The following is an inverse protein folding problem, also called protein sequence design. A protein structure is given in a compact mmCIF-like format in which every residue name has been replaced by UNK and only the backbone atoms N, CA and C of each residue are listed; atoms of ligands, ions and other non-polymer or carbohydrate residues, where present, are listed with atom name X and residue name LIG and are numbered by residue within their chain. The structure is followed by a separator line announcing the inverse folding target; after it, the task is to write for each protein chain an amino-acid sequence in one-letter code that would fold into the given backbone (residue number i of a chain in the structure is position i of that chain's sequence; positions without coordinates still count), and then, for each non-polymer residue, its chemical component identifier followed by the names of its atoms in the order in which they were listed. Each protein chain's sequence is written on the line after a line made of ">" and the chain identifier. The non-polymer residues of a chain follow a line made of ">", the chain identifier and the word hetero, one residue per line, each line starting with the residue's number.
data_IF_981785098642
#
_entry.id   IF_981785098642
#
_cell.length_a   1.000
_cell.length_b   1.000
_cell.length_c   1.000
_cell.angle_alpha   90.00
_cell.angle_beta   90.00
_cell.angle_gamma   90.00
#
_symmetry.space_group_name_H-M   'P 1'
#
loop_
_entity.id
_entity.type
_entity.pdbx_description
1 polymer ?
#
# COMPACT_ATOMS: atom_id res chain seq x y z
N UNK A 1 -18.02 19.19 22.93
CA UNK A 1 -18.96 19.01 22.14
C UNK A 1 -19.18 18.04 20.98
N UNK A 2 -19.37 16.87 21.07
CA UNK A 2 -19.11 15.73 20.01
C UNK A 2 -20.01 15.93 19.08
N UNK A 3 -19.82 16.70 18.32
CA UNK A 3 -20.78 16.93 16.71
C UNK A 3 -20.70 15.90 16.86
N UNK A 4 -22.29 14.62 15.99
CA UNK A 4 -22.34 13.31 15.38
C UNK A 4 -20.93 13.06 14.39
N UNK A 5 -20.45 12.55 14.35
CA UNK A 5 -19.69 11.86 13.54
C UNK A 5 -20.69 11.04 12.39
N UNK A 6 -21.18 12.20 10.96
CA UNK A 6 -21.69 11.67 10.08
C UNK A 6 -21.03 10.65 9.35
N UNK A 7 -21.58 9.76 9.79
CA UNK A 7 -21.10 8.08 9.05
C UNK A 7 -21.35 8.04 7.61
N UNK A 8 -20.39 7.81 7.06
CA UNK A 8 -20.72 7.44 5.62
C UNK A 8 -21.74 6.21 5.25
N UNK A 9 -22.00 6.04 4.23
CA UNK A 9 -22.99 4.91 3.94
C UNK A 9 -22.27 3.87 3.39
N UNK A 10 -22.59 3.07 4.05
CA UNK A 10 -22.01 1.39 3.57
C UNK A 10 -21.25 1.29 2.60
N UNK A 11 -22.35 0.74 1.56
CA UNK A 11 -21.90 1.29 0.26
C UNK A 11 -20.86 2.16 -0.25
N UNK A 12 -20.44 3.64 0.18
CA UNK A 12 -19.53 4.15 -0.13
C UNK A 12 -18.08 4.13 0.90
N UNK A 13 -18.07 3.96 2.24
CA UNK A 13 -16.76 3.36 3.30
C UNK A 13 -16.51 2.17 2.50
N UNK A 14 -17.49 0.94 1.97
CA UNK A 14 -16.88 -0.25 1.69
C UNK A 14 -15.89 0.14 0.12
N UNK A 15 -16.37 0.77 -0.84
CA UNK A 15 -15.95 1.32 -2.01
C UNK A 15 -14.40 2.16 -1.41
N UNK A 16 -14.59 3.05 -0.94
CA UNK A 16 -13.25 3.73 -0.26
C UNK A 16 -12.04 3.13 0.51
N UNK A 17 -12.81 1.75 1.07
CA UNK A 17 -12.11 0.80 1.85
C UNK A 17 -11.11 0.14 0.74
N UNK A 18 -12.34 -0.42 -0.66
CA UNK A 18 -11.63 -1.02 -1.66
C UNK A 18 -10.65 -0.49 -2.48
N UNK A 19 -11.20 0.54 -2.60
CA UNK A 19 -9.96 1.46 -3.33
C UNK A 19 -8.47 1.81 -2.96
N UNK A 20 -8.61 2.04 -1.70
CA UNK A 20 -7.18 1.88 -0.84
C UNK A 20 -6.42 0.85 -0.83
N UNK A 21 -6.92 -0.72 -0.81
CA UNK A 21 -6.53 -1.66 -0.81
C UNK A 21 -6.29 -1.92 -2.68
N UNK A 22 -6.72 -1.52 -3.74
CA UNK A 22 -6.48 -1.74 -4.63
C UNK A 22 -5.42 -0.58 -5.09
N UNK A 23 -4.49 0.44 -4.43
CA UNK A 23 -3.43 0.78 -4.55
C UNK A 23 -2.73 -0.15 -4.65
N UNK A 24 -2.70 -0.84 -3.96
CA UNK A 24 -1.68 -1.75 -3.43
C UNK A 24 -1.11 -3.39 -5.11
N UNK A 25 -2.72 -3.63 -5.37
CA UNK A 25 -2.80 -4.80 -5.66
C UNK A 25 -2.47 -3.86 -7.33
N UNK A 26 -2.98 -2.67 -8.16
CA UNK A 26 -2.53 -1.94 -9.26
C UNK A 26 -1.08 -2.04 -9.03
N UNK A 27 -0.41 -1.39 -8.10
CA UNK A 27 0.96 -1.44 -8.26
C UNK A 27 2.13 -2.48 -8.50
N UNK A 28 1.43 -3.53 -8.09
CA UNK A 28 1.93 -4.75 -8.21
C UNK A 28 1.98 -5.07 -10.04
N UNK A 29 0.29 -5.42 -9.84
CA UNK A 29 -0.45 -6.20 -11.57
C UNK A 29 0.29 -5.41 -12.61
N UNK A 30 0.04 -4.11 -12.50
CA UNK A 30 0.18 -3.22 -13.40
C UNK A 30 1.67 -2.85 -13.73
N UNK A 31 2.54 -3.59 -13.21
CA UNK A 31 4.16 -3.04 -13.35
C UNK A 31 3.95 -4.57 -14.09
N UNK A 32 3.46 -5.39 -14.32
CA UNK A 32 4.27 -6.52 -14.93
C UNK A 32 3.82 -6.81 -15.80
N UNK A 33 3.31 -6.04 -17.44
CA UNK A 33 3.44 -6.06 -18.58
C UNK A 33 4.96 -4.70 -18.46
N UNK A 34 5.14 -4.21 -18.13
CA UNK A 34 6.25 -2.81 -18.31
C UNK A 34 7.31 -3.58 -18.09
N UNK A 35 8.20 -4.58 -17.25
CA UNK A 35 9.06 -5.04 -16.53
C UNK A 35 9.64 -5.87 -18.15
N UNK A 36 9.62 -6.21 -19.09
CA UNK A 36 10.65 -6.22 -20.34
C UNK A 36 10.70 -4.92 -21.00
N UNK A 37 9.83 -3.90 -20.68
CA UNK A 37 10.61 -2.87 -21.44
C UNK A 37 11.49 -2.27 -20.77
N UNK A 38 11.07 -2.01 -19.14
CA UNK A 38 11.89 -1.94 -18.23
C UNK A 38 13.86 -2.27 -18.10
N UNK A 39 13.56 -3.61 -18.14
CA UNK A 39 14.23 -4.33 -18.37
C UNK A 39 15.49 -4.13 -19.57
N UNK A 40 15.20 -3.73 -21.00
CA UNK A 40 15.45 -3.77 -21.67
C UNK A 40 16.71 -2.39 -21.50
N UNK A 41 15.85 -1.39 -20.61
CA UNK A 41 16.26 0.07 -20.70
C UNK A 41 17.24 0.21 -19.59
N UNK A 42 16.51 -0.31 -18.43
CA UNK A 42 17.52 -0.04 -17.01
C UNK A 42 18.43 -1.57 -16.88
N UNK A 43 18.41 -2.39 -17.60
CA UNK A 43 19.20 -3.65 -17.02
C UNK A 43 19.55 -4.40 -18.24
N UNK A 44 20.19 -4.03 -19.43
CA UNK A 44 20.63 -4.40 -20.52
C UNK A 44 21.56 -5.56 -20.45
N UNK A 45 21.03 -6.71 -20.37
CA UNK A 45 21.99 -7.81 -20.86
C UNK A 45 21.60 -9.18 -19.45
N UNK A 46 20.79 -8.34 -18.40
CA UNK A 46 20.59 -8.72 -17.28
C UNK A 46 18.85 -8.91 -17.31
N UNK A 47 17.71 -9.44 -17.40
CA UNK A 47 16.53 -9.17 -18.07
C UNK A 47 15.70 -9.57 -16.49
N UNK A 48 16.48 -10.51 -15.99
CA UNK A 48 15.80 -11.38 -14.64
C UNK A 48 15.64 -10.40 -13.48
N UNK A 49 16.58 -9.06 -13.85
CA UNK A 49 16.62 -8.46 -12.55
C UNK A 49 15.63 -6.99 -12.57
N UNK A 50 14.84 -7.42 -13.57
CA UNK A 50 13.55 -6.77 -13.49
C UNK A 50 12.57 -6.87 -12.62
N UNK A 51 12.55 -8.57 -12.46
CA UNK A 51 11.32 -8.94 -11.27
C UNK A 51 12.06 -8.21 -9.86
N UNK A 52 13.47 -7.81 -9.52
CA UNK A 52 13.52 -7.18 -8.43
C UNK A 52 12.84 -6.22 -7.85
N UNK A 53 11.96 -5.16 -9.58
CA UNK A 53 11.21 -4.16 -9.14
C UNK A 53 10.10 -4.33 -8.20
N UNK A 54 9.18 -5.73 -8.60
CA UNK A 54 8.24 -6.22 -7.86
C UNK A 54 8.08 -6.50 -6.18
N UNK A 55 9.78 -7.38 -6.45
CA UNK A 55 10.22 -8.05 -4.99
C UNK A 55 10.27 -6.92 -4.53
N UNK A 56 11.13 -5.67 -4.46
CA UNK A 56 11.25 -4.65 -4.05
C UNK A 56 10.28 -3.77 -3.28
N UNK A 57 9.21 -3.67 -3.74
CA UNK A 57 7.78 -3.21 -3.84
C UNK A 57 6.77 -3.60 -2.52
N UNK A 58 7.42 -5.44 -2.40
CA UNK A 58 6.79 -6.31 -1.64
C UNK A 58 7.24 -5.95 -0.51
N UNK A 59 8.80 -5.92 -0.51
CA UNK A 59 9.58 -6.52 0.52
C UNK A 59 9.61 -5.06 1.13
N UNK A 60 9.29 -3.47 0.91
CA UNK A 60 8.98 -2.41 1.44
C UNK A 60 7.44 -2.60 1.86
N UNK A 61 6.74 -2.80 1.60
CA UNK A 61 5.12 -3.04 1.90
C UNK A 61 5.73 -3.95 3.13
N UNK A 62 6.40 -4.71 3.31
CA UNK A 62 6.65 -5.68 4.36
C UNK A 62 6.91 -4.85 5.35
N UNK A 63 8.15 -4.30 5.52
CA UNK A 63 8.82 -3.58 6.48
C UNK A 63 7.75 -2.65 6.78
N UNK A 64 7.11 -1.68 6.19
CA UNK A 64 5.91 -0.53 6.48
C UNK A 64 5.27 -1.27 7.32
N UNK A 65 4.57 -2.25 7.22
CA UNK A 65 3.45 -2.89 7.83
C UNK A 65 3.57 -3.24 9.28
N UNK A 66 4.98 -3.30 9.75
CA UNK A 66 5.46 -3.55 11.12
C UNK A 66 5.02 -2.37 11.63
N UNK A 67 5.39 -1.06 11.06
CA UNK A 67 5.46 -0.07 11.73
C UNK A 67 4.42 1.00 11.13
N UNK A 68 3.37 1.14 10.18
CA UNK A 68 2.04 1.30 9.99
C UNK A 68 0.81 1.51 11.32
N UNK A 69 0.78 0.17 11.90
CA UNK A 69 0.02 -0.20 13.01
C UNK A 69 0.14 0.69 13.60
N UNK A 70 1.14 0.31 14.50
CA UNK A 70 1.49 1.05 15.71
C UNK A 70 1.61 2.92 15.86
N UNK A 71 2.13 3.27 14.50
CA UNK A 71 2.28 4.82 13.82
C UNK A 71 0.97 5.09 14.14
N UNK A 72 -0.04 4.58 13.41
CA UNK A 72 -1.69 4.62 13.46
C UNK A 72 -2.56 4.90 14.67
N UNK A 73 -2.10 3.87 15.51
CA UNK A 73 -2.69 3.96 17.19
C UNK A 73 -2.02 4.66 18.04
N UNK A 74 -0.74 5.53 17.68
CA UNK A 74 -0.44 6.75 18.35
C UNK A 74 -0.73 8.21 17.68
N UNK A 75 -0.54 8.63 16.28
CA UNK A 75 -0.84 9.75 15.69
C UNK A 75 -2.45 9.90 15.36
N UNK A 76 -2.88 8.82 15.10
CA UNK A 76 -4.38 8.94 14.00
C UNK A 76 -4.13 8.49 12.98
N UNK A 77 -5.05 7.59 12.18
CA UNK A 77 -5.73 6.76 11.20
C UNK A 77 -5.45 7.87 9.57
N UNK A 78 -5.93 8.97 10.09
CA UNK A 78 -6.04 9.43 8.96
C UNK A 78 -4.48 10.14 8.36
N UNK A 79 -4.02 10.59 9.58
CA UNK A 79 -2.82 10.78 9.25
C UNK A 79 -1.87 9.80 8.74
N UNK A 80 -1.66 8.83 8.84
CA UNK A 80 -0.51 7.97 8.64
C UNK A 80 -0.93 7.48 7.44
N UNK A 81 -2.37 7.39 6.92
CA UNK A 81 -2.66 7.18 5.72
C UNK A 81 -2.09 7.93 4.70
N UNK A 82 -2.51 9.54 5.02
CA UNK A 82 -1.87 10.61 4.45
C UNK A 82 -0.35 10.69 3.95
N UNK A 83 0.52 10.22 5.25
CA UNK A 83 2.03 10.16 5.04
C UNK A 83 2.52 8.97 4.15
N UNK A 84 1.78 7.72 4.60
CA UNK A 84 1.90 7.03 3.93
C UNK A 84 1.83 7.14 2.05
N UNK A 85 0.26 7.28 1.79
CA UNK A 85 0.15 7.87 0.17
C UNK A 85 1.35 8.76 -0.03
N UNK A 86 1.63 9.82 0.93
CA UNK A 86 2.66 11.23 0.53
C UNK A 86 3.63 10.22 0.05
N UNK A 87 4.58 9.27 0.61
CA UNK A 87 5.62 8.85 0.58
C UNK A 87 5.81 7.91 -0.46
N UNK A 88 4.20 7.38 -1.06
CA UNK A 88 4.08 6.29 -2.16
C UNK A 88 4.21 7.41 -3.27
N UNK A 89 3.61 8.81 -3.39
CA UNK A 89 4.10 9.71 -4.45
C UNK A 89 5.40 9.89 -4.78
N UNK A 90 5.95 10.35 -3.75
CA UNK A 90 7.44 10.99 -3.67
C UNK A 90 8.10 9.78 -4.38
N UNK A 91 8.16 8.51 -4.11
CA UNK A 91 8.67 7.42 -4.55
C UNK A 91 7.98 6.88 -6.02
N UNK A 92 7.11 7.08 -6.59
CA UNK A 92 6.74 7.15 -7.76
C UNK A 92 7.06 8.00 -8.35
N UNK A 93 7.26 9.38 -7.83
CA UNK A 93 7.79 10.12 -8.92
C UNK A 93 9.29 9.94 -8.99
N UNK A 94 9.91 9.72 -8.08
CA UNK A 94 11.50 9.58 -8.17
C UNK A 94 11.87 8.35 -9.06
N UNK A 95 10.93 6.85 -9.37
CA UNK A 95 11.27 5.59 -10.31
C UNK A 95 10.36 6.17 -11.15
N UNK A 96 9.78 7.31 -11.64
CA UNK A 96 9.41 8.34 -12.97
C UNK A 96 10.49 8.07 -13.63
N UNK A 97 11.25 9.05 -12.53
CA UNK A 97 12.75 9.95 -12.91
C UNK A 97 13.85 9.14 -13.48
N UNK A 98 13.50 7.99 -12.87
CA UNK A 98 15.05 7.14 -12.50
C UNK A 98 15.87 6.60 -14.05
N UNK A 99 16.78 6.51 -13.79
CA UNK A 99 17.67 6.03 -15.22
C UNK A 99 18.91 4.75 -14.75
N UNK A 100 18.44 4.27 -13.21
CA UNK A 100 19.22 2.93 -13.22
C UNK A 100 18.27 1.84 -12.28
N UNK A 101 18.65 0.99 -12.84
CA UNK A 101 18.35 -0.44 -11.79
C UNK A 101 17.80 0.38 -10.18
N UNK A 102 18.71 0.36 -9.90
CA UNK A 102 19.21 0.48 -8.32
C UNK A 102 18.78 1.29 -7.76
N UNK A 103 18.16 2.71 -8.38
CA UNK A 103 17.36 3.82 -8.22
C UNK A 103 16.24 3.40 -8.12
N UNK A 104 15.65 2.75 -9.59
CA UNK A 104 14.52 2.09 -9.52
C UNK A 104 13.99 1.10 -8.09
N UNK A 105 14.97 0.27 -7.67
CA UNK A 105 14.78 -0.49 -6.57
C UNK A 105 14.60 -0.14 -5.75
N UNK A 106 15.35 1.10 -4.89
CA UNK A 106 15.29 2.04 -3.80
C UNK A 106 13.61 2.30 -3.52
N UNK A 107 13.58 3.17 -4.96
CA UNK A 107 12.30 4.03 -5.10
C UNK A 107 10.84 3.17 -5.06
N UNK A 108 11.22 1.55 -5.57
CA UNK A 108 10.03 0.25 -5.17
C UNK A 108 10.22 0.28 -3.74
N UNK A 109 11.00 0.27 -2.91
CA UNK A 109 10.99 0.01 -1.21
C UNK A 109 10.26 1.09 -0.58
N UNK A 110 10.95 1.88 -0.87
CA UNK A 110 10.00 3.43 -0.50
C UNK A 110 8.68 3.22 -0.71
N UNK A 111 8.20 3.14 -1.90
CA UNK A 111 6.90 3.01 -2.34
C UNK A 111 5.77 1.80 -1.98
N UNK A 112 6.70 0.81 -1.18
CA UNK A 112 6.54 -0.05 -0.73
C UNK A 112 5.53 0.42 0.25
N UNK A 113 6.51 0.84 1.17
CA UNK A 113 6.74 1.15 2.54
C UNK A 113 5.55 2.02 2.71
N UNK A 114 5.35 3.14 1.83
CA UNK A 114 4.36 3.91 1.57
C UNK A 114 3.22 3.52 1.58
N UNK A 115 2.92 2.23 0.76
CA UNK A 115 1.76 1.06 0.42
C UNK A 115 1.00 0.68 1.65
N UNK A 116 1.73 0.52 2.82
CA UNK A 116 1.60 -0.08 4.17
C UNK A 116 0.55 0.02 4.71
N UNK A 117 1.02 2.15 4.80
CA UNK A 117 0.07 2.89 5.43
C UNK A 117 -1.71 3.10 5.10
N UNK A 118 -2.05 3.13 4.00
CA UNK A 118 -3.02 2.50 3.63
C UNK A 118 -4.00 1.46 3.68
N UNK A 119 -3.04 -0.20 3.46
CA UNK A 119 -3.01 -1.19 3.73
C UNK A 119 -3.55 -1.33 5.02
N UNK A 120 -2.92 -1.30 6.12
CA UNK A 120 -2.99 -1.59 7.64
C UNK A 120 -3.87 -0.61 8.27
N UNK A 121 -3.82 0.70 7.84
CA UNK A 121 -4.86 1.43 8.46
C UNK A 121 -6.20 1.27 8.10
N UNK A 122 -6.59 0.82 6.87
CA UNK A 122 -7.97 0.47 6.51
C UNK A 122 -8.66 -0.60 6.97
N UNK A 123 -7.82 -1.68 7.06
CA UNK A 123 -8.33 -2.72 8.38
C UNK A 123 -8.71 -1.80 9.75
N UNK A 124 -8.14 -1.27 10.37
CA UNK A 124 -7.91 -0.42 11.50
C UNK A 124 -9.27 0.16 11.62
N UNK A 125 -9.40 0.97 10.49
CA UNK A 125 -10.91 1.60 10.18
C UNK A 125 -11.97 0.82 10.33
N UNK A 126 -11.83 -0.06 9.59
CA UNK A 126 -13.13 -0.49 9.42
C UNK A 126 -13.18 -1.65 11.01
N UNK A 127 -12.59 -1.55 11.42
CA UNK A 127 -12.38 -2.44 13.36
C UNK A 127 -12.76 -1.50 13.85
N UNK A 128 -12.98 0.00 13.92
CA UNK A 128 -13.34 1.00 14.51
C UNK A 128 -14.70 1.14 14.65
N UNK A 129 -14.68 1.24 13.18
CA UNK A 129 -16.44 1.63 12.90
C UNK A 129 -17.71 0.42 12.63
N UNK A 130 -17.36 -0.93 12.84
CA UNK A 130 -17.76 -2.23 12.64
C UNK A 130 -17.29 -3.21 13.11
N UNK A 131 -18.86 -3.83 13.98
CA UNK A 131 -18.47 -5.20 14.97
C UNK A 131 -18.83 -6.25 14.01
N UNK A 132 -18.45 -7.68 14.73
CA UNK A 132 -19.12 -8.41 14.09
C UNK A 132 -19.71 -9.09 12.67
N UNK A 133 -20.86 -9.37 12.23
CA UNK A 133 -21.47 -9.42 11.12
C UNK A 133 -21.31 -8.60 10.17
N UNK A 134 -21.45 -7.39 10.81
CA UNK A 134 -21.12 -5.66 9.86
C UNK A 134 -19.48 -5.76 9.22
N UNK A 135 -18.56 -5.71 9.87
CA UNK A 135 -17.52 -6.18 9.76
C UNK A 135 -16.96 -6.81 8.68
N UNK A 136 -17.67 -8.05 8.71
CA UNK A 136 -17.31 -9.44 7.91
C UNK A 136 -17.96 -8.80 6.75
N UNK A 137 -18.95 -8.43 6.80
CA UNK A 137 -19.89 -7.58 5.62
C UNK A 137 -19.29 -6.93 4.79
N UNK A 138 -18.77 -5.63 5.19
CA UNK A 138 -17.42 -4.79 4.83
C UNK A 138 -16.44 -5.48 4.21
N UNK A 139 -15.70 -6.07 4.93
CA UNK A 139 -14.40 -6.87 4.60
C UNK A 139 -14.90 -7.73 3.19
N UNK A 140 -15.91 -8.77 3.64
CA UNK A 140 -15.85 -9.05 2.25
C UNK A 140 -16.74 -8.27 1.00
N UNK A 141 -16.82 -7.96 0.62
CA UNK A 141 -17.66 -6.51 -0.40
C UNK A 141 -15.95 -5.83 -0.73
N UNK A 142 -15.44 -5.38 0.27
CA UNK A 142 -14.29 -4.72 0.13
C UNK A 142 -13.14 -5.81 -0.66
N UNK A 143 -13.21 -6.87 -0.16
CA UNK A 143 -11.97 -7.68 -0.49
C UNK A 143 -12.39 -8.59 -2.37
N UNK A 144 -13.98 -8.62 -2.71
CA UNK A 144 -14.61 -9.13 -3.28
C UNK A 144 -14.00 -8.09 -4.71
N UNK A 145 -14.18 -6.46 -4.42
CA UNK A 145 -13.69 -5.38 -5.34
C UNK A 145 -12.30 -5.81 -5.47
N UNK A 146 -11.43 -5.60 -4.31
CA UNK A 146 -10.16 -5.86 -4.38
C UNK A 146 -9.55 -6.81 -5.44
N UNK A 147 -10.69 -8.16 -5.49
CA UNK A 147 -9.97 -9.04 -6.56
C UNK A 147 -10.20 -9.01 -8.09
N UNK A 148 -10.78 -7.79 -8.36
CA UNK A 148 -11.06 -7.45 -9.43
C UNK A 148 -9.96 -6.81 -10.35
N UNK A 149 -9.25 -6.25 -9.44
CA UNK A 149 -8.23 -5.30 -9.61
C UNK A 149 -6.81 -6.11 -10.80
N UNK A 150 -6.38 -7.38 -10.04
CA UNK A 150 -5.52 -8.14 -11.08
C UNK A 150 -5.90 -8.54 -11.82
N UNK A 151 -7.24 -8.78 -12.76
CA UNK A 151 -7.71 -8.79 -13.67
C UNK A 151 -8.10 -7.27 -14.69
N UNK A 152 -8.04 -6.47 -14.33
CA UNK A 152 -8.18 -5.37 -15.05
C UNK A 152 -6.76 -4.36 -15.01
N UNK A 153 -6.10 -4.48 -14.01
CA UNK A 153 -4.73 -3.53 -14.10
C UNK A 153 -3.49 -3.97 -15.18
N UNK A 154 -3.48 -5.07 -15.37
CA UNK A 154 -2.56 -5.61 -16.77
C UNK A 154 -3.15 -4.61 -17.76
N UNK A 155 -4.32 -4.89 -18.45
CA UNK A 155 -4.83 -4.27 -18.90
C UNK A 155 -4.88 -2.61 -19.36
N UNK A 156 -5.06 -1.90 -18.27
CA UNK A 156 -5.07 -0.64 -18.12
C UNK A 156 -3.64 -0.67 -18.76
N UNK A 157 -2.10 -1.14 -17.71
CA UNK A 157 -1.16 -0.88 -17.89
C UNK A 157 -0.62 -1.33 -19.19
N UNK A 158 -1.00 -1.83 -19.84
CA UNK A 158 -0.55 -2.48 -21.31
C UNK A 158 -0.79 -1.06 -22.19
N UNK A 159 -2.93 -0.59 -22.03
CA UNK A 159 -2.88 0.40 -23.20
C UNK A 159 -2.10 1.80 -22.86
N UNK A 160 -1.87 2.10 -21.22
CA UNK A 160 -0.84 2.94 -20.70
C UNK A 160 0.83 2.75 -21.15
N UNK A 161 1.35 1.69 -21.17
CA UNK A 161 2.73 1.45 -21.87
C UNK A 161 2.63 1.18 -23.32
N UNK A 162 1.58 1.25 -24.05
CA UNK A 162 2.03 1.24 -25.85
C UNK A 162 1.53 2.98 -26.10
N UNK A 163 1.03 3.27 -25.58
CA UNK A 163 0.43 5.17 -25.61
C UNK A 163 1.29 5.74 -25.01
N UNK A 164 2.18 5.50 -23.81
CA UNK A 164 2.76 6.67 -23.44
C UNK A 164 4.20 5.83 -22.85
N UNK A 165 4.64 4.85 -22.92
CA UNK A 165 5.72 4.36 -22.29
C UNK A 165 5.85 4.13 -21.03
N UNK A 166 6.39 3.30 -20.33
CA UNK A 166 6.41 2.32 -19.15
C UNK A 166 6.11 3.22 -17.85
N UNK A 167 7.12 4.81 -18.60
CA UNK A 167 6.97 5.44 -16.98
C UNK A 167 6.09 6.11 -16.85
N UNK A 168 5.03 6.06 -17.25
CA UNK A 168 3.13 6.33 -17.49
C UNK A 168 2.48 6.29 -16.68
N UNK A 169 2.95 4.60 -16.44
CA UNK A 169 2.44 3.56 -14.87
C UNK A 169 2.79 4.65 -13.57
N UNK A 170 4.00 4.76 -13.25
CA UNK A 170 4.10 5.73 -11.92
C UNK A 170 2.93 6.79 -12.01
N UNK A 171 2.95 7.89 -12.99
CA UNK A 171 1.66 8.83 -13.37
C UNK A 171 0.48 8.22 -13.00
N UNK A 172 -0.04 7.25 -13.58
CA UNK A 172 -1.34 6.36 -12.83
C UNK A 172 -1.29 5.80 -11.08
N UNK A 173 -0.22 5.89 -10.81
CA UNK A 173 0.10 5.08 -9.39
C UNK A 173 -0.13 6.31 -8.81
N UNK A 174 0.33 7.69 -9.09
CA UNK A 174 0.31 9.03 -8.20
C UNK A 174 -1.52 9.07 -8.51
N UNK A 175 -1.86 9.40 -9.63
CA UNK A 175 -3.49 9.85 -9.92
C UNK A 175 -4.15 8.95 -9.15
N UNK A 176 -3.78 7.27 -8.85
CA UNK A 176 -4.94 6.69 -8.06
C UNK A 176 -4.67 6.65 -6.78
N UNK A 177 -3.56 6.59 -6.27
CA UNK A 177 -3.39 7.04 -4.84
C UNK A 177 -3.69 8.04 -4.29
N UNK A 178 -3.98 9.27 -5.23
CA UNK A 178 -3.79 11.17 -4.78
C UNK A 178 -5.80 10.96 -4.81
N UNK A 179 -6.38 10.36 -6.03
CA UNK A 179 -7.73 10.16 -5.57
C UNK A 179 -7.96 9.65 -4.37
N UNK A 180 -7.88 8.29 -4.28
CA UNK A 180 -8.20 7.75 -2.96
C UNK A 180 -7.66 8.23 -1.86
N UNK A 181 -6.62 8.76 -1.42
CA UNK A 181 -6.54 9.57 -0.45
C UNK A 181 -7.22 10.76 -0.42
N UNK A 182 -7.96 11.82 -1.52
CA UNK A 182 -8.55 12.78 -1.21
C UNK A 182 -10.12 12.24 -1.03
N UNK A 183 -10.74 11.44 -1.42
CA UNK A 183 -11.61 10.74 -0.92
C UNK A 183 -11.80 10.41 0.56
N UNK A 184 -10.65 9.80 0.87
CA UNK A 184 -10.68 9.14 2.44
C UNK A 184 -11.08 10.83 3.37
N UNK A 185 -9.95 11.96 2.87
CA UNK A 185 -9.51 12.74 3.72
C UNK A 185 -10.95 13.71 3.75
N UNK A 186 -11.69 13.91 2.39
CA UNK A 186 -12.82 14.72 2.29
C UNK A 186 -13.92 13.99 3.17
N UNK A 187 -14.59 12.87 2.85
CA UNK A 187 -15.24 11.79 3.64
C UNK A 187 -15.37 11.51 4.72
N UNK A 188 -13.87 10.66 5.12
CA UNK A 188 -14.20 10.06 6.33
C UNK A 188 -13.17 10.89 7.69
N UNK A 189 -14.02 11.17 8.72
CA UNK A 189 -13.47 12.08 9.74
C UNK A 189 -12.37 11.01 10.95
N UNK A 190 -12.15 11.58 11.37
CA UNK A 190 -10.50 10.55 11.97
C UNK A 190 -11.17 9.79 13.07
N UNK A 191 -11.28 8.39 13.20
CA UNK A 191 -12.13 7.61 13.93
C UNK A 191 -11.39 7.35 15.06
N UNK A 192 -10.05 7.56 15.46
CA UNK A 192 -9.29 7.64 16.68
C UNK A 192 -9.34 8.61 17.32
N UNK A 193 -10.46 9.00 18.82
CA UNK A 193 -9.92 10.15 19.31
C UNK A 193 -8.71 10.22 19.98
N UNK A 194 -8.45 11.52 20.00
CA UNK A 194 -6.87 11.71 20.88
C UNK A 194 -6.63 11.07 22.10
N UNK A 195 -7.91 11.20 22.66
CA UNK A 195 -8.03 10.32 24.12
C UNK A 195 -7.25 8.57 24.24
N UNK A 196 -7.96 8.08 23.31
CA UNK A 196 -7.18 6.72 23.04
C UNK A 196 -6.09 6.18 22.33
N UNK A 197 -5.43 7.44 22.17
CA UNK A 197 -4.00 7.30 20.94
C UNK A 197 -3.09 6.77 22.11
N UNK A 198 -2.45 5.89 21.63
CA UNK A 198 -1.24 5.03 22.61
C UNK A 198 -0.10 5.74 22.77
N UNK A 199 0.89 6.03 23.50
CA UNK A 199 2.14 6.77 23.26
C UNK A 199 2.77 5.75 22.61
N UNK A 200 3.37 6.38 21.61
CA UNK A 200 4.80 5.53 20.50
C UNK A 200 6.04 4.95 21.22
N UNK A 201 6.05 3.49 21.56
CA UNK A 201 6.76 2.79 22.39
C UNK A 201 7.81 2.00 21.06
N UNK A 202 9.02 2.39 20.79
CA UNK A 202 9.37 1.64 19.77
C UNK A 202 10.26 0.41 20.39
N UNK A 203 10.58 0.42 21.32
CA UNK A 203 11.34 -0.74 22.04
C UNK A 203 10.11 -2.41 21.67
N UNK A 204 8.80 -2.10 21.95
CA UNK A 204 7.90 -3.67 21.46
C UNK A 204 8.37 -3.95 20.33
N UNK A 205 8.09 -2.90 19.36
CA UNK A 205 8.63 -3.17 17.92
C UNK A 205 9.93 -3.81 17.60
N UNK A 206 10.77 -2.90 18.39
CA UNK A 206 12.27 -4.02 18.43
C UNK A 206 12.48 -5.20 18.84
N UNK A 207 11.44 -5.64 19.81
CA UNK A 207 11.24 -7.06 20.34
C UNK A 207 10.73 -7.78 19.94
N UNK A 208 9.54 -7.07 18.90
CA UNK A 208 8.62 -9.03 18.23
C UNK A 208 9.60 -8.67 16.68
N UNK A 209 10.39 -7.52 16.33
CA UNK A 209 11.20 -8.29 15.10
C UNK A 209 12.51 -9.04 15.49
N UNK A 210 13.02 -8.88 16.86
CA UNK A 210 13.76 -9.55 16.74
C UNK A 210 13.70 -11.00 17.39
N UNK A 211 12.15 -11.35 17.61
CA UNK A 211 11.69 -12.65 17.95
C UNK A 211 10.81 -13.00 16.62
N UNK A 212 11.04 -12.63 15.62
CA UNK A 212 10.66 -13.03 14.46
C UNK A 212 11.69 -13.59 13.83
N UNK A 213 12.73 -13.10 13.71
CA UNK A 213 14.11 -13.36 13.48
C UNK A 213 14.66 -14.36 14.09
N UNK A 214 14.85 -14.17 15.48
CA UNK A 214 14.99 -15.18 16.40
C UNK A 214 14.63 -16.66 16.38
N UNK A 215 13.30 -16.92 15.73
CA UNK A 215 11.97 -17.88 15.71
C UNK A 215 13.12 -18.90 14.23
N UNK A 216 13.69 -20.02 14.65
CA UNK A 216 14.25 -20.71 13.88
C UNK A 216 13.21 -21.27 12.90
N UNK A 217 11.69 -21.43 13.11
CA UNK A 217 10.55 -21.86 12.57
C UNK A 217 10.46 -21.27 11.52
N UNK A 218 10.60 -19.78 11.76
CA UNK A 218 9.56 -18.48 10.84
C UNK A 218 10.87 -18.20 10.02
N UNK A 219 12.34 -18.24 9.89
CA UNK A 219 13.18 -18.12 9.27
C UNK A 219 13.32 -18.81 8.30
N UNK A 220 13.47 -20.66 8.94
CA UNK A 220 13.83 -21.61 7.92
C UNK A 220 11.99 -22.04 6.82
N UNK A 221 10.94 -21.52 7.21
CA UNK A 221 9.67 -20.90 6.43
C UNK A 221 9.94 -19.86 5.47
N UNK A 222 10.53 -19.03 5.54
CA UNK A 222 10.82 -17.91 5.11
C UNK A 222 11.88 -18.12 4.01
N UNK A 223 12.90 -19.63 4.31
CA UNK A 223 13.81 -19.58 3.21
C UNK A 223 13.42 -20.57 2.69
N UNK A 224 12.27 -21.32 2.99
CA UNK A 224 11.69 -22.80 2.35
C UNK A 224 10.95 -21.85 0.70
N UNK A 225 10.44 -20.89 1.68
CA UNK A 225 9.23 -20.07 0.44
C UNK A 225 9.67 -19.20 -0.91
N UNK A 226 10.92 -18.84 -0.79
CA UNK A 226 11.69 -18.16 -1.46
C UNK A 226 12.50 -18.49 -2.45
#
# INVERSE_FOLDING_TARGET
>A
MNLPIKRLGQSEFIAMIAMLFAVIAFSIDAMLPALPSIAAELSPGAANNAQLIVTSFVLGMGLGTFVAGPLSDSFGRRRIIACGVALYCVAAVIAYLTETLETMLLARVLQGIGAAGPRVVSLALVRDLYKGRDMARVMSFAMMIFTLVPAVAPLLSTAILTSFGWRSIFVAFILFATISLSWLLLRQPETLPTENRRKFHPAPLWAALKEVLSHRVIVTTIVVQS
#
